data_IF_978620195875
#
_entry.id   IF_978620195875
#
_cell.length_a   1.000
_cell.length_b   1.000
_cell.length_c   1.000
_cell.angle_alpha   90.00
_cell.angle_beta   90.00
_cell.angle_gamma   90.00
#
_symmetry.space_group_name_H-M   'P 1'
#
loop_
_entity.id
_entity.type
_entity.pdbx_description
1 polymer ?
2 polymer ?
3 non-polymer ?
4 non-polymer ?
5 non-polymer ?
6 non-polymer ?
7 non-polymer ?
8 water ?
#
# COMPACT_ATOMS: atom_id res chain seq x y z
N UNK A 1 -23.48 -16.10 13.44
CA UNK A 1 -22.51 -15.08 12.90
C UNK A 1 -22.22 -15.29 11.38
N UNK A 2 -22.20 -14.18 10.65
CA UNK A 2 -21.96 -14.19 9.22
C UNK A 2 -20.87 -13.13 9.06
N UNK A 3 -19.96 -13.40 8.15
CA UNK A 3 -18.80 -12.52 7.98
C UNK A 3 -19.08 -11.09 7.50
N UNK A 4 -20.25 -10.89 6.87
CA UNK A 4 -20.56 -9.55 6.32
C UNK A 4 -20.94 -8.55 7.42
N UNK A 5 -21.39 -9.06 8.57
CA UNK A 5 -21.77 -8.23 9.72
C UNK A 5 -20.70 -8.25 10.79
N UNK A 6 -20.13 -7.10 11.10
CA UNK A 6 -19.19 -6.97 12.19
C UNK A 6 -17.97 -7.89 11.99
N UNK A 7 -17.68 -8.20 10.73
CA UNK A 7 -16.54 -9.09 10.39
C UNK A 7 -16.71 -10.51 10.98
N UNK A 8 -17.96 -10.93 11.22
CA UNK A 8 -18.18 -12.22 11.84
C UNK A 8 -17.68 -12.33 13.27
N UNK A 9 -17.33 -11.19 13.90
CA UNK A 9 -16.65 -11.14 15.17
C UNK A 9 -15.13 -11.46 15.12
N UNK A 10 -14.63 -11.76 13.93
CA UNK A 10 -13.21 -12.09 13.74
C UNK A 10 -12.29 -10.86 13.84
N UNK A 11 -11.12 -11.06 14.40
CA UNK A 11 -10.14 -9.97 14.46
C UNK A 11 -9.63 -9.70 13.03
N UNK A 12 -9.39 -10.76 12.28
CA UNK A 12 -8.81 -10.65 10.91
C UNK A 12 -9.76 -11.22 9.88
N UNK A 13 -9.52 -12.41 9.34
CA UNK A 13 -10.23 -12.90 8.17
C UNK A 13 -11.37 -13.84 8.57
N UNK A 14 -12.38 -13.92 7.74
CA UNK A 14 -13.64 -14.69 8.13
C UNK A 14 -14.16 -15.43 6.94
N UNK A 15 -14.51 -16.71 7.11
CA UNK A 15 -15.16 -17.53 6.08
C UNK A 15 -16.48 -18.02 6.60
N UNK A 16 -17.53 -17.87 5.77
CA UNK A 16 -18.85 -18.47 6.02
C UNK A 16 -18.84 -19.93 5.56
N UNK A 17 -19.53 -20.77 6.30
CA UNK A 17 -19.63 -22.20 5.97
C UNK A 17 -21.11 -22.51 6.00
N UNK A 18 -21.46 -23.66 5.42
CA UNK A 18 -22.87 -24.04 5.29
C UNK A 18 -23.40 -24.33 6.70
N UNK A 19 -24.49 -23.65 7.05
CA UNK A 19 -25.09 -23.74 8.39
C UNK A 19 -24.94 -22.38 9.01
N UNK A 20 -25.29 -22.25 10.29
CA UNK A 20 -24.90 -21.08 11.07
C UNK A 20 -23.41 -21.24 11.47
N UNK A 21 -22.52 -21.55 10.49
CA UNK A 21 -21.09 -21.74 10.79
C UNK A 21 -20.17 -20.66 10.20
N UNK A 22 -19.15 -20.35 10.96
CA UNK A 22 -18.17 -19.31 10.57
C UNK A 22 -16.82 -19.77 11.07
N UNK A 23 -15.75 -19.55 10.31
CA UNK A 23 -14.42 -19.83 10.81
C UNK A 23 -13.61 -18.53 10.62
N UNK A 24 -13.01 -18.07 11.70
CA UNK A 24 -12.00 -16.97 11.61
C UNK A 24 -10.68 -17.52 11.26
N UNK A 25 -9.84 -16.69 10.59
CA UNK A 25 -8.49 -17.08 10.32
C UNK A 25 -7.57 -15.86 10.53
N UNK A 26 -6.26 -16.11 10.55
CA UNK A 26 -5.26 -15.09 10.78
C UNK A 26 -4.28 -15.14 9.60
N UNK A 27 -3.68 -13.99 9.34
CA UNK A 27 -2.60 -13.86 8.40
C UNK A 27 -1.41 -14.69 8.81
N UNK A 28 -0.56 -15.02 7.85
CA UNK A 28 0.72 -15.58 8.18
C UNK A 28 1.44 -14.72 9.21
N UNK A 29 2.14 -15.37 10.16
CA UNK A 29 2.79 -14.72 11.25
C UNK A 29 1.90 -14.46 12.47
N UNK A 30 0.69 -15.05 12.41
CA UNK A 30 -0.24 -14.98 13.54
C UNK A 30 -0.88 -16.35 13.71
N UNK A 31 -1.42 -16.60 14.92
CA UNK A 31 -2.21 -17.81 15.16
C UNK A 31 -3.50 -17.39 15.87
N UNK A 32 -4.52 -18.21 15.67
CA UNK A 32 -5.85 -17.98 16.23
C UNK A 32 -5.96 -18.51 17.64
N UNK A 33 -6.51 -17.70 18.51
CA UNK A 33 -6.64 -18.10 19.90
C UNK A 33 -7.90 -19.00 20.05
N UNK A 34 -7.99 -19.58 21.24
CA UNK A 34 -9.10 -20.50 21.57
C UNK A 34 -10.46 -19.86 21.59
N UNK A 35 -10.55 -18.54 21.68
CA UNK A 35 -11.79 -17.82 21.47
C UNK A 35 -12.35 -17.93 20.08
N UNK A 36 -11.53 -18.41 19.12
CA UNK A 36 -11.95 -18.59 17.76
C UNK A 36 -11.97 -17.32 16.93
N UNK A 37 -11.57 -16.20 17.52
CA UNK A 37 -11.66 -14.89 16.89
C UNK A 37 -10.37 -14.09 16.88
N UNK A 38 -9.60 -14.17 17.95
CA UNK A 38 -8.44 -13.30 18.18
C UNK A 38 -7.21 -13.87 17.48
N UNK A 39 -6.31 -12.97 17.03
CA UNK A 39 -5.09 -13.39 16.41
C UNK A 39 -3.91 -12.86 17.20
N UNK A 40 -2.94 -13.68 17.46
CA UNK A 40 -1.74 -13.27 18.21
C UNK A 40 -0.46 -13.54 17.35
N UNK A 41 0.49 -12.60 17.37
CA UNK A 41 1.71 -12.81 16.57
C UNK A 41 2.50 -14.05 16.96
N UNK A 42 3.06 -14.71 15.97
CA UNK A 42 3.91 -15.87 16.15
C UNK A 42 5.38 -15.64 15.81
N UNK A 43 5.65 -14.45 15.28
CA UNK A 43 6.98 -14.06 14.82
C UNK A 43 7.28 -12.70 15.41
N UNK A 44 8.54 -12.28 15.32
CA UNK A 44 8.99 -11.04 15.88
C UNK A 44 8.42 -9.83 15.14
N UNK A 45 8.33 -9.93 13.80
CA UNK A 45 7.89 -8.81 12.94
C UNK A 45 6.71 -9.15 12.09
N UNK A 46 5.55 -9.36 12.75
CA UNK A 46 4.34 -9.68 11.98
C UNK A 46 3.92 -8.49 11.13
N UNK A 47 3.25 -8.77 10.01
CA UNK A 47 2.79 -7.66 9.15
C UNK A 47 1.82 -6.75 9.88
N UNK A 48 1.88 -5.47 9.56
CA UNK A 48 0.88 -4.50 9.98
C UNK A 48 0.96 -4.03 11.43
N UNK A 49 2.03 -4.34 12.11
CA UNK A 49 2.31 -3.88 13.46
C UNK A 49 3.59 -3.03 13.45
N UNK A 50 3.59 -1.99 14.27
CA UNK A 50 4.69 -1.01 14.35
C UNK A 50 5.52 -1.28 15.57
N UNK A 51 6.72 -1.90 15.43
CA UNK A 51 7.50 -2.34 16.55
C UNK A 51 7.74 -1.28 17.61
N UNK A 52 8.04 -0.04 17.21
CA UNK A 52 8.37 0.94 18.26
C UNK A 52 7.16 1.35 19.08
N UNK A 53 5.95 1.16 18.54
CA UNK A 53 4.72 1.39 19.26
C UNK A 53 4.23 0.17 20.04
N UNK A 54 4.47 -1.03 19.55
CA UNK A 54 4.10 -2.27 20.25
C UNK A 54 4.96 -2.45 21.51
N UNK A 55 6.23 -2.08 21.44
CA UNK A 55 7.11 -1.95 22.63
C UNK A 55 6.80 -0.73 23.54
N UNK A 56 6.36 0.39 22.96
CA UNK A 56 5.83 1.53 23.76
C UNK A 56 4.56 1.16 24.59
N UNK A 57 3.92 0.01 24.31
CA UNK A 57 2.83 -0.57 25.13
C UNK A 57 3.08 -1.99 25.75
N UNK A 58 4.27 -2.57 25.53
CA UNK A 58 4.59 -3.98 25.93
C UNK A 58 4.65 -4.24 27.45
N UNK B 1 3.17 15.00 0.04
CA UNK B 1 2.01 15.05 0.96
C UNK B 1 1.83 16.52 1.40
N UNK B 2 0.64 17.02 1.14
CA UNK B 2 0.20 18.38 1.53
C UNK B 2 -0.67 18.32 2.77
N UNK B 3 -0.27 19.08 3.79
CA UNK B 3 -1.16 19.26 4.96
C UNK B 3 -1.10 18.13 6.00
N UNK B 4 -0.04 17.31 5.90
CA UNK B 4 0.22 16.24 6.91
C UNK B 4 1.27 16.60 7.92
N UNK B 5 2.00 15.61 8.40
CA UNK B 5 3.01 15.81 9.36
C UNK B 5 4.14 14.82 9.08
N UNK B 6 5.26 15.02 9.72
CA UNK B 6 6.34 14.07 9.62
C UNK B 6 5.84 12.73 10.25
N UNK B 7 6.05 11.63 9.53
CA UNK B 7 5.85 10.29 10.12
C UNK B 7 7.00 10.04 11.05
N UNK B 8 6.76 9.92 12.40
CA UNK B 8 7.94 9.65 13.21
C UNK B 8 8.73 8.41 12.74
N UNK B 9 10.04 8.51 12.73
CA UNK B 9 10.90 7.49 12.21
C UNK B 9 10.50 6.15 12.80
N UNK B 10 10.29 5.18 11.94
CA UNK B 10 9.83 3.84 12.36
C UNK B 10 8.36 3.63 12.44
N UNK B 11 7.53 4.68 12.37
CA UNK B 11 6.10 4.50 12.44
C UNK B 11 5.44 4.22 11.10
N UNK B 12 6.18 4.36 9.99
CA UNK B 12 5.72 3.97 8.65
C UNK B 12 6.65 2.88 8.05
N UNK B 13 6.85 1.75 8.75
CA UNK B 13 7.96 0.90 8.43
C UNK B 13 7.86 0.10 7.10
N UNK B 14 6.72 0.14 6.52
CA UNK B 14 6.38 -0.50 5.24
C UNK B 14 6.61 0.41 4.06
N UNK B 15 6.86 1.72 4.33
CA UNK B 15 7.06 2.65 3.22
C UNK B 15 8.32 2.30 2.45
N UNK B 16 8.19 2.35 1.14
CA UNK B 16 9.32 2.14 0.22
C UNK B 16 9.60 3.44 -0.54
N UNK B 17 10.88 3.69 -0.80
CA UNK B 17 11.29 4.79 -1.76
C UNK B 17 11.88 4.09 -2.97
N UNK B 18 11.37 4.45 -4.13
CA UNK B 18 11.93 3.94 -5.40
C UNK B 18 12.79 5.02 -6.05
N UNK B 19 13.98 4.63 -6.44
CA UNK B 19 14.98 5.53 -7.08
C UNK B 19 15.31 5.01 -8.48
N UNK B 20 15.58 5.97 -9.40
CA UNK B 20 16.16 5.61 -10.69
C UNK B 20 17.34 6.56 -10.90
N UNK B 21 18.49 5.95 -11.08
CA UNK B 21 19.79 6.64 -11.09
C UNK B 21 19.98 7.60 -9.90
N UNK B 22 19.55 7.16 -8.71
CA UNK B 22 19.69 7.90 -7.51
C UNK B 22 18.63 8.97 -7.23
N UNK B 23 17.74 9.20 -8.21
CA UNK B 23 16.75 10.24 -8.18
C UNK B 23 15.42 9.62 -7.72
N UNK B 24 14.73 10.34 -6.87
CA UNK B 24 13.42 9.87 -6.38
C UNK B 24 12.42 9.71 -7.54
N UNK B 25 11.79 8.54 -7.60
CA UNK B 25 10.80 8.22 -8.61
C UNK B 25 9.39 8.14 -8.05
N UNK B 26 9.25 7.36 -7.01
CA UNK B 26 7.90 6.99 -6.54
C UNK B 26 8.04 6.38 -5.15
N UNK B 27 6.88 6.18 -4.48
CA UNK B 27 6.81 5.39 -3.28
C UNK B 27 6.39 3.97 -3.63
N UNK B 28 6.28 3.18 -2.56
CA UNK B 28 5.75 1.80 -2.69
C UNK B 28 5.50 1.29 -1.29
N UNK B 29 4.96 0.06 -1.20
CA UNK B 29 4.62 -0.58 0.06
C UNK B 29 5.22 -1.96 0.12
N UNK B 30 5.94 -2.24 1.15
CA UNK B 30 6.47 -3.58 1.38
C UNK B 30 5.30 -4.45 1.89
N UNK B 31 5.10 -5.59 1.24
CA UNK B 31 4.07 -6.59 1.72
C UNK B 31 4.62 -7.95 2.16
N UNK B 32 5.88 -8.24 1.88
CA UNK B 32 6.60 -9.42 2.30
C UNK B 32 8.07 -9.05 2.23
N UNK B 33 8.97 -9.99 2.55
CA UNK B 33 10.40 -9.61 2.47
C UNK B 33 10.94 -9.37 1.09
N UNK B 34 10.27 -9.88 0.05
CA UNK B 34 10.76 -9.68 -1.32
C UNK B 34 9.80 -8.95 -2.24
N UNK B 35 8.63 -8.60 -1.76
CA UNK B 35 7.61 -8.01 -2.58
C UNK B 35 7.13 -6.65 -2.17
N UNK B 36 7.10 -5.76 -3.16
CA UNK B 36 6.65 -4.39 -3.02
C UNK B 36 5.52 -4.05 -3.95
N UNK B 37 4.48 -3.36 -3.48
CA UNK B 37 3.37 -2.91 -4.31
C UNK B 37 3.57 -1.41 -4.58
N UNK B 38 3.45 -1.05 -5.85
CA UNK B 38 3.53 0.37 -6.23
C UNK B 38 2.49 0.69 -7.32
N UNK B 39 2.66 1.80 -8.06
CA UNK B 39 1.76 2.18 -9.13
C UNK B 39 2.37 1.88 -10.49
N UNK B 40 1.58 1.31 -11.40
CA UNK B 40 2.04 1.07 -12.76
C UNK B 40 2.58 2.32 -13.43
N UNK B 41 1.95 3.49 -13.16
CA UNK B 41 2.32 4.71 -13.92
C UNK B 41 3.72 5.22 -13.57
N UNK B 42 4.26 4.78 -12.41
CA UNK B 42 5.63 5.04 -12.04
C UNK B 42 6.67 4.56 -13.05
N UNK B 43 6.26 3.61 -13.93
CA UNK B 43 7.17 2.97 -14.81
C UNK B 43 6.97 3.38 -16.27
N UNK B 44 6.13 4.38 -16.53
CA UNK B 44 5.74 4.64 -17.95
C UNK B 44 6.97 5.14 -18.75
N UNK B 45 7.94 5.76 -18.11
CA UNK B 45 9.04 6.45 -18.85
C UNK B 45 10.37 5.83 -18.55
N UNK B 46 10.39 4.64 -17.99
CA UNK B 46 11.67 4.03 -17.62
C UNK B 46 12.47 3.59 -18.84
N UNK B 47 13.75 3.97 -18.90
CA UNK B 47 14.60 3.64 -20.03
C UNK B 47 15.38 2.37 -19.73
N UNK B 48 16.14 2.39 -18.65
CA UNK B 48 16.95 1.27 -18.27
C UNK B 48 16.34 0.66 -16.98
N UNK B 49 15.65 -0.45 -17.20
CA UNK B 49 15.02 -1.17 -16.15
C UNK B 49 15.99 -1.65 -15.11
N UNK B 50 17.32 -1.59 -15.34
CA UNK B 50 18.28 -2.15 -14.44
C UNK B 50 18.90 -1.20 -13.42
N UNK B 51 18.51 0.08 -13.43
CA UNK B 51 18.92 1.07 -12.44
C UNK B 51 17.76 1.47 -11.49
N UNK B 52 16.76 0.59 -11.34
CA UNK B 52 15.69 0.82 -10.36
C UNK B 52 16.10 0.22 -9.05
N UNK B 53 16.05 1.04 -7.99
CA UNK B 53 16.38 0.65 -6.63
C UNK B 53 15.23 0.91 -5.72
N UNK B 54 14.96 -0.04 -4.78
CA UNK B 54 14.03 0.18 -3.71
C UNK B 54 14.75 0.34 -2.41
N UNK B 55 14.37 1.32 -1.58
CA UNK B 55 14.95 1.52 -0.31
C UNK B 55 13.85 1.33 0.76
N UNK B 56 14.17 0.51 1.74
CA UNK B 56 13.39 0.27 2.94
C UNK B 56 14.10 0.93 4.11
N UNK B 57 13.33 1.28 5.14
CA UNK B 57 13.81 1.86 6.37
C UNK B 57 14.28 3.32 6.21
N UNK B 58 13.87 3.94 5.12
CA UNK B 58 14.28 5.33 4.87
C UNK B 58 13.38 6.24 5.71
N UNK B 59 13.95 7.41 6.04
CA UNK B 59 13.21 8.41 6.78
C UNK B 59 13.59 9.83 6.30
N UNK B 60 14.82 10.17 6.63
CA UNK B 60 15.37 11.51 6.28
C UNK B 60 16.36 11.34 5.16
N UNK B 61 15.95 11.81 3.99
CA UNK B 61 16.75 11.66 2.76
C UNK B 61 18.11 12.41 2.83
N UNK B 62 18.25 13.29 3.77
CA UNK B 62 19.52 14.03 3.89
C UNK B 62 20.63 13.28 4.59
N UNK B 63 20.33 12.15 5.26
CA UNK B 63 21.32 11.50 6.10
C UNK B 63 21.27 10.00 5.94
N UNK B 64 22.34 9.36 6.28
CA UNK B 64 22.39 7.91 6.38
C UNK B 64 22.45 7.61 7.85
N UNK B 65 21.49 6.79 8.34
CA UNK B 65 21.52 6.43 9.75
C UNK B 65 21.77 4.92 9.99
N UNK B 66 21.88 4.11 8.95
CA UNK B 66 22.22 2.70 9.06
C UNK B 66 20.97 1.80 9.14
N UNK B 67 19.79 2.38 9.22
CA UNK B 67 18.55 1.57 9.16
C UNK B 67 18.03 1.36 7.73
N UNK B 68 18.58 2.08 6.73
CA UNK B 68 18.16 1.92 5.36
C UNK B 68 18.64 0.60 4.82
N UNK B 69 17.84 0.01 3.95
CA UNK B 69 18.23 -1.21 3.24
C UNK B 69 17.84 -1.03 1.77
N UNK B 70 18.81 -1.08 0.88
CA UNK B 70 18.63 -0.89 -0.56
C UNK B 70 18.67 -2.21 -1.29
N UNK B 71 17.79 -2.39 -2.29
CA UNK B 71 17.74 -3.62 -3.10
C UNK B 71 17.48 -3.23 -4.53
N UNK B 72 18.09 -3.97 -5.43
CA UNK B 72 17.67 -3.89 -6.83
C UNK B 72 16.31 -4.50 -7.07
N UNK B 73 15.60 -3.93 -8.04
CA UNK B 73 14.27 -4.39 -8.45
C UNK B 73 14.48 -5.38 -9.57
N UNK B 74 14.21 -6.67 -9.31
CA UNK B 74 14.42 -7.80 -10.21
C UNK B 74 13.26 -7.95 -11.22
N UNK B 75 12.04 -7.55 -10.83
CA UNK B 75 10.84 -7.73 -11.68
C UNK B 75 9.87 -6.61 -11.36
N UNK B 76 9.28 -6.04 -12.40
CA UNK B 76 8.16 -5.09 -12.30
C UNK B 76 7.00 -5.76 -13.05
N UNK B 77 5.94 -6.13 -12.36
CA UNK B 77 4.83 -6.84 -12.93
C UNK B 77 3.61 -5.93 -12.96
N UNK B 78 3.06 -5.74 -14.16
CA UNK B 78 1.94 -4.83 -14.38
C UNK B 78 0.78 -5.60 -15.02
N UNK B 79 -0.47 -5.31 -14.62
CA UNK B 79 -1.62 -6.04 -15.24
C UNK B 79 -1.73 -5.70 -16.74
N UNK B 80 -2.11 -6.70 -17.53
CA UNK B 80 -2.30 -6.55 -18.96
C UNK B 80 -3.29 -5.49 -19.32
N UNK B 81 -4.23 -5.23 -18.44
CA UNK B 81 -5.25 -4.21 -18.64
C UNK B 81 -4.80 -2.77 -18.46
N UNK B 82 -3.63 -2.53 -17.87
CA UNK B 82 -3.10 -1.17 -17.70
C UNK B 82 -2.57 -0.66 -19.02
N UNK B 83 -2.95 0.55 -19.39
CA UNK B 83 -2.44 1.21 -20.59
C UNK B 83 -1.62 2.46 -20.21
N UNK B 84 -0.36 2.50 -20.52
CA UNK B 84 0.49 3.61 -20.19
C UNK B 84 -0.12 4.95 -20.63
N UNK B 85 -0.01 5.92 -19.76
CA UNK B 85 -0.54 7.24 -19.96
C UNK B 85 -2.02 7.34 -19.74
N UNK B 86 -2.65 6.30 -19.18
CA UNK B 86 -4.03 6.36 -18.73
C UNK B 86 -4.13 5.88 -17.26
N UNK B 87 -5.31 5.97 -16.67
CA UNK B 87 -5.44 5.88 -15.20
C UNK B 87 -5.86 4.53 -14.66
N UNK B 88 -6.59 3.72 -15.44
CA UNK B 88 -7.19 2.53 -14.83
C UNK B 88 -6.11 1.43 -14.60
N UNK B 89 -6.37 0.59 -13.63
CA UNK B 89 -5.51 -0.52 -13.29
C UNK B 89 -4.08 -0.10 -12.89
N UNK B 90 -3.98 0.93 -12.06
CA UNK B 90 -2.72 1.55 -11.75
C UNK B 90 -1.97 0.86 -10.59
N UNK B 91 -1.41 -0.29 -10.89
CA UNK B 91 -0.79 -1.11 -9.85
C UNK B 91 0.38 -1.84 -10.47
N UNK B 92 1.44 -2.00 -9.67
CA UNK B 92 2.59 -2.77 -10.05
C UNK B 92 3.07 -3.61 -8.89
N UNK B 93 3.54 -4.82 -9.16
CA UNK B 93 4.11 -5.71 -8.14
C UNK B 93 5.57 -5.89 -8.46
N UNK B 94 6.43 -5.51 -7.50
CA UNK B 94 7.85 -5.51 -7.65
C UNK B 94 8.50 -6.62 -6.85
N UNK B 95 9.38 -7.40 -7.51
CA UNK B 95 10.14 -8.44 -6.83
C UNK B 95 11.53 -7.90 -6.57
N UNK B 96 11.98 -7.90 -5.31
CA UNK B 96 13.32 -7.43 -4.99
C UNK B 96 14.34 -8.54 -5.32
N UNK B 97 15.59 -8.15 -5.62
CA UNK B 97 16.61 -9.15 -6.01
C UNK B 97 17.06 -10.03 -4.87
N UNK B 98 16.91 -9.52 -3.64
CA UNK B 98 17.23 -10.24 -2.43
C UNK B 98 16.28 -9.72 -1.34
N UNK B 99 15.85 -10.60 -0.41
CA UNK B 99 14.93 -10.12 0.61
C UNK B 99 15.50 -8.98 1.44
N UNK B 100 14.63 -8.07 1.89
CA UNK B 100 15.02 -7.19 2.99
C UNK B 100 15.00 -8.00 4.29
N UNK B 101 15.69 -7.49 5.31
CA UNK B 101 15.73 -8.07 6.63
C UNK B 101 14.77 -7.29 7.49
N UNK B 102 13.81 -7.99 8.08
CA UNK B 102 12.87 -7.28 8.90
C UNK B 102 13.56 -6.84 10.22
N UNK B 103 13.22 -5.62 10.59
CA UNK B 103 13.83 -4.93 11.74
C UNK B 103 12.76 -3.99 12.32
N UNK B 104 13.10 -3.29 13.43
CA UNK B 104 12.15 -2.32 13.92
C UNK B 104 11.69 -1.26 12.89
N UNK B 105 12.57 -1.03 11.91
CA UNK B 105 12.37 0.00 10.95
C UNK B 105 11.89 -0.49 9.58
N UNK B 106 11.77 -1.82 9.43
CA UNK B 106 11.42 -2.39 8.13
C UNK B 106 10.47 -3.56 8.44
N UNK B 107 9.23 -3.33 8.12
CA UNK B 107 8.13 -4.30 8.43
C UNK B 107 7.14 -4.23 7.28
N UNK B 108 6.57 -5.38 6.85
CA UNK B 108 5.57 -5.37 5.78
C UNK B 108 4.22 -4.88 6.29
N UNK B 109 3.44 -4.30 5.41
CA UNK B 109 2.05 -4.03 5.63
C UNK B 109 1.28 -5.30 5.22
N UNK B 110 0.23 -5.66 5.96
CA UNK B 110 -0.52 -6.83 5.55
C UNK B 110 -1.32 -6.60 4.27
N UNK B 111 -1.20 -7.52 3.33
CA UNK B 111 -2.06 -7.57 2.18
C UNK B 111 -3.32 -8.36 2.61
N UNK B 112 -4.46 -7.67 2.66
CA UNK B 112 -5.64 -8.38 3.20
C UNK B 112 -6.28 -9.33 2.26
N UNK B 113 -7.06 -10.30 2.80
CA UNK B 113 -7.98 -11.02 1.87
C UNK B 113 -9.01 -10.09 1.23
N UNK B 114 -9.44 -10.42 0.01
CA UNK B 114 -10.44 -9.67 -0.74
C UNK B 114 -11.72 -9.44 0.06
N UNK B 115 -12.30 -10.55 0.57
CA UNK B 115 -13.57 -10.38 1.32
C UNK B 115 -13.46 -9.47 2.51
N UNK B 116 -12.42 -9.63 3.29
CA UNK B 116 -12.22 -8.77 4.45
C UNK B 116 -12.10 -7.32 4.02
N UNK B 117 -11.37 -7.13 2.94
CA UNK B 117 -11.11 -5.77 2.51
C UNK B 117 -12.38 -5.10 2.00
N UNK B 118 -13.17 -5.84 1.22
CA UNK B 118 -14.45 -5.34 0.71
C UNK B 118 -15.56 -5.18 1.76
N UNK B 119 -15.62 -6.14 2.68
CA UNK B 119 -16.73 -6.14 3.62
C UNK B 119 -16.44 -5.32 4.85
N UNK B 120 -15.18 -5.13 5.21
CA UNK B 120 -14.77 -4.49 6.46
C UNK B 120 -13.88 -3.26 6.24
N UNK B 121 -12.72 -3.47 5.64
CA UNK B 121 -11.78 -2.34 5.52
C UNK B 121 -12.36 -1.18 4.72
N UNK B 122 -13.15 -1.46 3.70
CA UNK B 122 -13.70 -0.43 2.82
C UNK B 122 -14.62 0.55 3.54
N UNK B 123 -15.10 0.15 4.71
CA UNK B 123 -15.94 0.98 5.58
C UNK B 123 -15.22 1.65 6.73
N UNK B 124 -13.91 1.46 6.89
CA UNK B 124 -13.17 2.20 7.86
C UNK B 124 -12.97 3.59 7.24
N UNK B 125 -13.40 4.65 7.95
CA UNK B 125 -13.46 5.95 7.30
C UNK B 125 -12.09 6.57 6.96
N UNK B 126 -11.21 6.58 7.94
CA UNK B 126 -9.91 7.21 7.79
C UNK B 126 -8.79 6.17 7.58
N UNK B 127 -7.81 6.53 6.74
CA UNK B 127 -6.61 5.71 6.50
C UNK B 127 -5.45 6.67 6.26
N UNK B 128 -4.24 6.16 6.35
CA UNK B 128 -3.00 7.00 6.29
C UNK B 128 -2.41 6.85 4.90
N UNK B 129 -1.92 7.97 4.35
CA UNK B 129 -1.22 8.01 3.07
C UNK B 129 0.10 8.69 3.35
N UNK B 130 1.18 8.21 2.72
CA UNK B 130 2.52 8.67 3.08
C UNK B 130 3.44 8.78 1.90
N UNK B 131 4.48 9.59 2.03
CA UNK B 131 5.49 9.68 0.98
C UNK B 131 6.39 10.92 1.14
N UNK B 132 7.34 11.00 0.23
CA UNK B 132 8.32 12.11 0.17
C UNK B 132 7.97 13.06 -0.99
N UNK B 133 6.71 13.14 -1.35
CA UNK B 133 6.23 14.03 -2.40
C UNK B 133 6.22 15.51 -1.97
N UNK B 134 5.68 16.31 -2.86
CA UNK B 134 5.58 17.76 -2.65
C UNK B 134 4.77 18.13 -1.42
N UNK B 135 5.30 19.11 -0.69
CA UNK B 135 4.69 19.63 0.51
C UNK B 135 3.60 20.63 0.14
N UNK B 136 3.67 21.17 -1.09
CA UNK B 136 2.72 22.15 -1.63
C UNK B 136 2.67 21.96 -3.12
N UNK B 137 1.53 22.34 -3.68
CA UNK B 137 1.36 22.38 -5.12
C UNK B 137 2.39 23.39 -5.66
N UNK B 138 3.13 22.95 -6.65
CA UNK B 138 4.21 23.75 -7.26
C UNK B 138 5.34 24.02 -6.25
N UNK B 139 5.51 23.13 -5.24
CA UNK B 139 6.51 23.26 -4.22
C UNK B 139 7.55 22.16 -4.23
N UNK B 140 8.52 22.30 -3.34
CA UNK B 140 9.58 21.33 -3.15
C UNK B 140 9.03 20.03 -2.50
N UNK B 141 9.76 18.96 -2.73
CA UNK B 141 9.43 17.70 -2.09
C UNK B 141 9.99 17.63 -0.71
N UNK B 142 9.46 16.70 0.09
CA UNK B 142 9.89 16.54 1.46
C UNK B 142 11.17 15.82 1.64
N UNK B 143 12.00 16.25 2.60
CA UNK B 143 13.16 15.52 3.01
C UNK B 143 12.90 14.40 4.10
N UNK B 144 11.93 14.65 4.92
CA UNK B 144 11.47 13.63 5.87
C UNK B 144 10.15 13.07 5.41
N UNK B 145 9.96 11.76 5.68
CA UNK B 145 8.73 11.06 5.29
C UNK B 145 7.53 11.68 5.94
N UNK B 146 6.52 11.97 5.16
CA UNK B 146 5.33 12.65 5.62
C UNK B 146 4.15 11.64 5.62
N UNK B 147 3.15 11.88 6.46
CA UNK B 147 1.97 11.08 6.57
C UNK B 147 0.74 11.94 6.78
N UNK B 148 -0.38 11.51 6.26
CA UNK B 148 -1.64 12.22 6.26
C UNK B 148 -2.80 11.28 6.45
N UNK B 149 -3.72 11.64 7.37
CA UNK B 149 -4.96 10.85 7.56
C UNK B 149 -6.01 11.38 6.64
N UNK B 150 -6.56 10.54 5.79
CA UNK B 150 -7.59 10.93 4.81
C UNK B 150 -8.85 10.06 4.88
N UNK B 151 -10.02 10.67 4.66
CA UNK B 151 -11.26 9.90 4.70
C UNK B 151 -11.65 9.44 3.35
N UNK B 152 -12.19 8.24 3.28
CA UNK B 152 -12.60 7.60 2.04
C UNK B 152 -14.03 7.93 1.70
N UNK B 153 -14.27 8.14 0.43
CA UNK B 153 -15.61 8.38 -0.09
C UNK B 153 -16.13 7.21 -0.87
N UNK B 154 -17.43 6.98 -0.78
CA UNK B 154 -18.09 6.19 -1.84
C UNK B 154 -18.02 6.91 -3.16
N UNK B 155 -17.81 6.20 -4.26
CA UNK B 155 -17.53 6.87 -5.53
C UNK B 155 -18.71 7.82 -6.01
N UNK B 156 -19.93 7.38 -5.79
CA UNK B 156 -21.11 8.22 -6.14
C UNK B 156 -21.00 9.57 -5.41
N UNK B 157 -20.59 9.55 -4.13
CA UNK B 157 -20.35 10.74 -3.33
C UNK B 157 -19.18 11.52 -3.80
N UNK B 158 -18.12 10.85 -4.25
CA UNK B 158 -16.97 11.59 -4.80
C UNK B 158 -17.33 12.40 -6.04
N UNK B 159 -18.14 11.79 -6.89
CA UNK B 159 -18.56 12.42 -8.13
C UNK B 159 -19.46 13.66 -7.84
N UNK B 160 -20.43 13.48 -6.94
CA UNK B 160 -21.32 14.58 -6.46
C UNK B 160 -20.55 15.71 -5.78
N UNK B 161 -19.59 15.36 -4.91
CA UNK B 161 -18.84 16.37 -4.15
C UNK B 161 -17.72 17.05 -4.92
N UNK B 162 -17.47 16.62 -6.17
CA UNK B 162 -16.35 17.13 -6.98
C UNK B 162 -16.81 18.11 -8.05
N UNK B 163 -16.03 19.18 -8.25
CA UNK B 163 -16.21 20.05 -9.41
C UNK B 163 -15.05 21.05 -9.56
N UNK B 168 -11.62 15.00 -17.79
CA UNK B 168 -11.36 14.29 -16.53
C UNK B 168 -11.71 12.78 -16.58
N UNK B 169 -10.80 11.88 -16.12
CA UNK B 169 -11.10 10.45 -16.30
C UNK B 169 -12.22 9.90 -15.37
N UNK B 170 -12.84 8.80 -15.80
CA UNK B 170 -13.79 8.10 -14.95
C UNK B 170 -13.14 7.58 -13.66
N UNK B 171 -13.89 7.59 -12.57
CA UNK B 171 -13.51 6.86 -11.38
C UNK B 171 -14.14 5.48 -11.57
N UNK B 172 -13.30 4.47 -11.81
CA UNK B 172 -13.80 3.14 -12.10
C UNK B 172 -13.87 2.32 -10.84
N UNK B 173 -14.36 1.10 -11.01
CA UNK B 173 -14.43 0.17 -9.90
C UNK B 173 -13.02 -0.29 -9.39
N UNK B 174 -11.96 0.06 -10.13
CA UNK B 174 -10.58 -0.22 -9.73
C UNK B 174 -9.93 0.94 -9.01
N UNK B 175 -10.75 1.88 -8.54
CA UNK B 175 -10.32 3.10 -7.89
C UNK B 175 -11.22 3.49 -6.75
N UNK B 176 -10.71 4.36 -5.89
CA UNK B 176 -11.57 5.03 -4.92
C UNK B 176 -11.02 6.40 -4.59
N UNK B 177 -11.93 7.28 -4.15
CA UNK B 177 -11.55 8.62 -3.71
C UNK B 177 -11.29 8.71 -2.24
N UNK B 178 -10.33 9.53 -1.86
CA UNK B 178 -10.15 9.86 -0.50
C UNK B 178 -9.47 11.21 -0.37
N UNK B 179 -9.76 11.87 0.75
CA UNK B 179 -9.12 13.15 1.07
C UNK B 179 -10.19 14.24 1.27
N UNK B 180 -9.91 15.42 0.74
CA UNK B 180 -10.64 16.66 1.03
C UNK B 180 -10.72 17.49 -0.24
N UNK B 181 -11.88 18.14 -0.41
CA UNK B 181 -12.12 19.02 -1.56
C UNK B 181 -11.78 20.50 -1.29
N UNK B 182 -11.27 20.86 -0.12
CA UNK B 182 -10.93 22.27 0.19
C UNK B 182 -9.50 22.71 -0.06
N UNK B 183 -8.66 21.87 -0.66
CA UNK B 183 -7.32 22.27 -1.02
C UNK B 183 -6.29 22.24 0.10
N UNK B 184 -6.66 21.73 1.27
CA UNK B 184 -5.76 21.75 2.41
C UNK B 184 -4.86 20.56 2.53
N UNK B 185 -5.37 19.40 2.07
CA UNK B 185 -4.76 18.12 2.46
C UNK B 185 -4.87 17.12 1.31
N UNK B 186 -3.74 16.58 0.86
CA UNK B 186 -3.78 15.61 -0.24
C UNK B 186 -2.43 14.89 -0.29
N UNK B 187 -2.42 13.77 -1.05
CA UNK B 187 -1.18 13.25 -1.59
C UNK B 187 -0.97 13.93 -2.93
N UNK B 188 0.27 13.91 -3.40
CA UNK B 188 0.53 14.52 -4.72
C UNK B 188 1.49 13.66 -5.53
N UNK B 189 1.83 14.11 -6.75
CA UNK B 189 2.51 13.24 -7.72
C UNK B 189 3.74 12.50 -7.22
N UNK B 190 4.64 13.14 -6.42
CA UNK B 190 5.78 12.45 -5.91
C UNK B 190 5.50 11.38 -4.79
N UNK B 191 4.28 11.32 -4.35
CA UNK B 191 3.82 10.27 -3.44
C UNK B 191 3.28 9.09 -4.19
N UNK B 192 3.13 9.18 -5.50
CA UNK B 192 2.64 8.11 -6.37
C UNK B 192 3.29 6.78 -6.01
N UNK B 193 2.44 5.78 -5.95
CA UNK B 193 2.88 4.45 -5.64
C UNK B 193 2.87 4.09 -4.16
N UNK B 194 2.78 5.07 -3.28
CA UNK B 194 2.91 4.83 -1.87
C UNK B 194 1.59 4.28 -1.28
N UNK B 195 1.61 3.96 0.00
CA UNK B 195 0.51 3.26 0.60
C UNK B 195 -0.62 4.17 1.03
N UNK B 196 -1.82 3.59 0.94
CA UNK B 196 -3.02 4.01 1.66
C UNK B 196 -3.30 2.81 2.60
N UNK B 197 -3.01 3.02 3.86
CA UNK B 197 -2.97 1.98 4.91
C UNK B 197 -4.13 2.20 5.89
N UNK B 198 -4.82 1.07 6.22
CA UNK B 198 -6.10 1.12 6.93
C UNK B 198 -5.97 0.29 8.21
N UNK B 199 -6.29 0.86 9.37
CA UNK B 199 -6.20 0.18 10.65
C UNK B 199 -7.52 -0.53 10.96
N UNK B 200 -7.40 -1.79 11.41
CA UNK B 200 -8.57 -2.53 11.90
C UNK B 200 -8.16 -3.43 13.03
N UNK B 201 -8.75 -3.20 14.22
CA UNK B 201 -8.46 -3.98 15.41
C UNK B 201 -7.00 -4.33 15.67
N UNK B 202 -6.16 -3.29 15.64
CA UNK B 202 -4.80 -3.38 16.08
C UNK B 202 -3.74 -3.68 15.01
N UNK B 203 -4.19 -3.84 13.77
CA UNK B 203 -3.32 -4.24 12.64
C UNK B 203 -3.64 -3.37 11.45
N UNK B 204 -2.58 -3.05 10.68
CA UNK B 204 -2.70 -2.22 9.49
C UNK B 204 -2.64 -3.05 8.21
N UNK B 205 -3.40 -2.63 7.23
CA UNK B 205 -3.57 -3.34 5.98
C UNK B 205 -3.44 -2.41 4.75
N UNK B 206 -3.01 -2.97 3.62
CA UNK B 206 -2.97 -2.20 2.38
C UNK B 206 -4.30 -2.15 1.65
N UNK B 207 -4.90 -0.96 1.58
CA UNK B 207 -6.14 -0.72 0.88
C UNK B 207 -6.09 0.10 -0.41
N UNK B 208 -5.07 0.94 -0.52
CA UNK B 208 -4.93 1.70 -1.73
C UNK B 208 -3.49 2.04 -2.07
N UNK B 209 -3.34 2.57 -3.27
CA UNK B 209 -2.08 3.02 -3.84
C UNK B 209 -2.33 4.47 -4.31
N UNK B 210 -1.42 5.37 -3.91
CA UNK B 210 -1.48 6.78 -4.44
C UNK B 210 -1.37 6.72 -5.96
N UNK B 211 -2.37 7.18 -6.65
CA UNK B 211 -2.48 6.98 -8.10
C UNK B 211 -2.59 8.30 -8.91
N UNK B 212 -3.69 9.02 -8.75
CA UNK B 212 -3.87 10.24 -9.57
C UNK B 212 -4.74 11.28 -8.90
N UNK B 213 -4.77 12.45 -9.54
CA UNK B 213 -5.70 13.49 -9.20
C UNK B 213 -5.45 14.70 -10.11
N UNK B 214 -6.06 15.81 -9.73
CA UNK B 214 -5.90 17.07 -10.48
C UNK B 214 -4.91 17.93 -9.70
N UNK B 215 -3.88 18.39 -10.40
CA UNK B 215 -2.90 19.30 -9.83
C UNK B 215 -2.32 18.69 -8.59
N UNK B 216 -2.47 19.39 -7.48
CA UNK B 216 -2.10 18.84 -6.21
C UNK B 216 -2.82 19.57 -5.12
N UNK B 217 -3.58 18.89 -4.24
CA UNK B 217 -4.44 19.51 -3.25
C UNK B 217 -5.27 20.65 -3.90
N UNK B 218 -5.88 20.36 -5.04
CA UNK B 218 -6.65 21.37 -5.81
C UNK B 218 -8.08 21.45 -5.28
N UNK B 219 -8.54 22.65 -4.94
CA UNK B 219 -9.95 22.83 -4.54
C UNK B 219 -10.90 22.20 -5.52
N UNK B 220 -11.92 21.51 -5.01
CA UNK B 220 -12.93 20.84 -5.79
C UNK B 220 -12.63 19.39 -6.17
N UNK B 221 -11.48 18.88 -5.70
CA UNK B 221 -10.98 17.55 -6.19
C UNK B 221 -10.36 16.76 -5.08
N UNK B 222 -10.69 15.46 -5.09
CA UNK B 222 -10.14 14.50 -4.10
C UNK B 222 -8.99 13.72 -4.72
N UNK B 223 -8.21 13.06 -3.87
CA UNK B 223 -7.19 12.13 -4.40
C UNK B 223 -7.86 10.87 -4.89
N UNK B 224 -7.28 10.26 -5.93
CA UNK B 224 -7.74 8.99 -6.43
C UNK B 224 -6.67 7.91 -6.20
N UNK B 225 -7.14 6.80 -5.68
CA UNK B 225 -6.30 5.68 -5.23
C UNK B 225 -6.70 4.42 -5.95
N UNK B 226 -5.70 3.57 -6.27
CA UNK B 226 -6.01 2.27 -6.79
C UNK B 226 -6.67 1.44 -5.72
N UNK B 227 -7.75 0.78 -6.09
CA UNK B 227 -8.54 -0.08 -5.14
C UNK B 227 -7.91 -1.45 -5.10
N UNK B 228 -6.99 -1.61 -4.16
CA UNK B 228 -6.14 -2.84 -4.06
C UNK B 228 -6.97 -4.16 -3.88
N UNK B 229 -8.17 -4.04 -3.29
CA UNK B 229 -9.04 -5.21 -3.08
C UNK B 229 -9.37 -5.95 -4.38
N UNK B 230 -9.34 -5.26 -5.51
CA UNK B 230 -9.64 -5.82 -6.82
C UNK B 230 -8.51 -6.74 -7.32
N UNK B 231 -7.31 -6.57 -6.72
CA UNK B 231 -6.10 -7.20 -7.16
C UNK B 231 -5.53 -8.27 -6.22
N UNK B 232 -6.22 -8.64 -5.13
CA UNK B 232 -5.62 -9.54 -4.16
C UNK B 232 -5.23 -10.91 -4.78
N UNK B 233 -6.18 -11.55 -5.48
CA UNK B 233 -5.90 -12.85 -6.08
C UNK B 233 -4.86 -12.75 -7.20
N UNK B 234 -4.85 -11.65 -7.93
CA UNK B 234 -3.84 -11.42 -8.97
C UNK B 234 -2.44 -11.31 -8.37
N UNK B 235 -2.32 -10.55 -7.27
CA UNK B 235 -1.06 -10.45 -6.56
C UNK B 235 -0.63 -11.74 -5.94
N UNK B 236 -1.56 -12.45 -5.26
CA UNK B 236 -1.16 -13.68 -4.59
C UNK B 236 -0.68 -14.73 -5.58
N UNK B 237 -1.30 -14.81 -6.73
CA UNK B 237 -0.88 -15.77 -7.73
C UNK B 237 0.52 -15.44 -8.19
N UNK B 238 0.75 -14.18 -8.50
CA UNK B 238 2.09 -13.77 -8.96
C UNK B 238 3.20 -13.99 -7.91
N UNK B 239 2.84 -13.82 -6.65
CA UNK B 239 3.83 -14.07 -5.58
C UNK B 239 4.24 -15.51 -5.43
N UNK B 240 3.43 -16.42 -5.95
CA UNK B 240 3.78 -17.86 -6.00
C UNK B 240 4.52 -18.27 -7.27
N UNK B 241 4.73 -17.37 -8.20
CA UNK B 241 5.29 -17.69 -9.53
C UNK B 241 6.78 -17.56 -9.54
N UNK B 242 7.45 -18.33 -10.39
CA UNK B 242 8.84 -18.12 -10.61
C UNK B 242 9.21 -16.87 -11.35
N UNK B 243 10.33 -16.24 -11.01
CA UNK B 243 10.78 -15.10 -11.77
C UNK B 243 11.08 -15.49 -13.21
N UNK B 244 11.04 -14.48 -14.09
CA UNK B 244 11.26 -14.66 -15.54
C UNK B 244 12.37 -13.69 -15.94
N UNK B 245 13.19 -14.06 -16.94
CA UNK B 245 14.14 -13.09 -17.40
C UNK B 245 13.42 -11.86 -17.91
N UNK B 246 14.09 -10.72 -17.80
CA UNK B 246 13.58 -9.44 -18.28
C UNK B 246 12.72 -8.80 -17.21
N UNK B 247 13.12 -7.61 -16.77
CA UNK B 247 12.52 -6.94 -15.61
C UNK B 247 11.03 -6.74 -15.76
N UNK B 248 10.57 -6.08 -16.85
CA UNK B 248 9.15 -5.86 -17.01
C UNK B 248 8.45 -7.14 -17.38
N UNK B 249 7.33 -7.42 -16.70
CA UNK B 249 6.41 -8.48 -17.03
C UNK B 249 5.04 -7.96 -17.07
N UNK B 250 4.35 -8.15 -18.20
CA UNK B 250 2.96 -7.92 -18.23
C UNK B 250 2.25 -9.24 -17.99
N UNK B 251 1.34 -9.26 -17.01
CA UNK B 251 0.64 -10.47 -16.57
C UNK B 251 -0.84 -10.30 -16.80
N UNK B 252 -1.53 -11.35 -17.27
CA UNK B 252 -2.95 -11.25 -17.46
C UNK B 252 -3.73 -10.84 -16.23
N UNK B 253 -4.67 -9.94 -16.43
CA UNK B 253 -5.65 -9.56 -15.45
C UNK B 253 -7.04 -9.72 -16.13
N UNK B 254 -7.97 -10.38 -15.47
CA UNK B 254 -7.84 -10.88 -14.12
C UNK B 254 -6.93 -12.09 -13.97
#
# INVERSE_FOLDING_TARGET
LICVNENGGCEQYCSDHTGTKRSCRCHEGYSLLADGVSCTPTVEYPCGKIPILEKRNASKPQGR
IVGGKVCPKGECPWQVLLLVNGAQLCGGTLINTIWVVSAAHCFDKIKNWRNLIAVLGEHDLSEHDGDEQSRRVAQVIIPSTYVPGTTNHDIALLRLHQPVVLTDHVVPLCLPERTFSERTLAFVRFSLVSGWGQLLDRGATALELMVLNVPRLMTQDCLQQSRKVGDSPNITEYMFCAGYSDGSKDSCKGDSGGPHATHYRGTWYLTGIVSWGQGCATVGHFGVYTRVSQYIEWLQKLMRSEPRPGVLLRAPFP
#
